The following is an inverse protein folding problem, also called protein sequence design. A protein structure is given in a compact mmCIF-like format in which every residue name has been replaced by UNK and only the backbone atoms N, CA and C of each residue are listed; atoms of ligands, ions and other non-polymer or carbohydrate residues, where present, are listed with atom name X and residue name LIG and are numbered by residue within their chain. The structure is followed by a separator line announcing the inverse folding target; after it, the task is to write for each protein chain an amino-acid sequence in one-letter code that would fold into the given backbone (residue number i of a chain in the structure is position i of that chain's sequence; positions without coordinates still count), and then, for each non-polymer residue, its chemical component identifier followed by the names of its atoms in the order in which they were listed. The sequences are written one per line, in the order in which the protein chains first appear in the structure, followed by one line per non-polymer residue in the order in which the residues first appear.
data_IF_761644236133
#
_entry.id   IF_761644236133
#
_cell.length_a   1.000
_cell.length_b   1.000
_cell.length_c   1.000
_cell.angle_alpha   90.00
_cell.angle_beta   90.00
_cell.angle_gamma   90.00
#
_symmetry.space_group_name_H-M   'P 1'
#
loop_
_entity.id
_entity.type
_entity.pdbx_description
1 polymer ?
#
# COMPACT_ATOMS: atom_id res chain seq x y z
N UNK A 1 -5.40 -17.77 19.93
CA UNK A 1 -4.00 -17.66 19.74
C UNK A 1 -3.49 -19.47 19.56
N UNK A 2 -4.18 -20.20 20.52
CA UNK A 2 -4.17 -21.77 19.79
C UNK A 2 -4.75 -22.51 19.17
N UNK A 3 -5.80 -21.90 18.52
CA UNK A 3 -6.80 -22.50 18.18
C UNK A 3 -6.30 -22.12 16.49
N UNK A 4 -6.03 -20.71 16.29
CA UNK A 4 -4.97 -20.05 14.57
C UNK A 4 -4.03 -21.22 14.70
N UNK A 5 -3.18 -21.50 16.10
CA UNK A 5 -1.88 -22.70 15.41
C UNK A 5 -2.64 -23.75 14.90
N UNK A 6 -3.60 -24.16 15.46
CA UNK A 6 -3.89 -25.66 15.47
C UNK A 6 -3.94 -25.73 13.72
N UNK A 7 -5.34 -24.54 13.50
CA UNK A 7 -5.72 -24.42 11.93
C UNK A 7 -4.28 -24.45 10.80
N UNK A 8 -3.69 -23.38 11.28
CA UNK A 8 -2.13 -23.59 10.47
C UNK A 8 -1.11 -24.45 10.42
N UNK A 9 -1.18 -25.39 11.66
CA UNK A 9 -0.56 -26.57 11.30
C UNK A 9 -1.32 -27.79 10.97
N UNK A 10 -2.50 -27.28 10.65
CA UNK A 10 -3.43 -28.72 9.59
C UNK A 10 -3.28 -28.27 8.42
N UNK A 11 -3.51 -27.06 7.90
CA UNK A 11 -3.24 -26.66 6.90
C UNK A 11 -1.82 -26.61 5.89
N UNK A 12 -0.73 -26.79 6.97
CA UNK A 12 0.36 -26.84 6.48
C UNK A 12 0.79 -28.31 6.30
N UNK A 13 -0.23 -28.98 7.30
CA UNK A 13 0.64 -30.31 7.34
C UNK A 13 1.65 -30.85 8.36
N UNK A 14 1.62 -29.60 8.92
CA UNK A 14 3.46 -29.93 10.14
C UNK A 14 2.62 -28.81 11.25
N UNK A 15 2.93 -29.56 12.61
CA UNK A 15 2.96 -29.32 13.86
C UNK A 15 3.91 -27.61 13.87
N UNK A 16 3.26 -27.10 14.26
CA UNK A 16 4.12 -25.29 14.31
C UNK A 16 4.17 -25.67 15.81
N UNK A 17 5.14 -25.40 16.81
CA UNK A 17 5.56 -25.24 17.99
C UNK A 17 4.93 -24.37 18.33
N UNK A 18 5.09 -22.91 17.71
CA UNK A 18 4.74 -21.68 17.87
C UNK A 18 4.45 -20.16 16.75
N UNK A 19 3.31 -20.26 17.28
CA UNK A 19 2.84 -18.63 16.05
C UNK A 19 3.22 -17.49 17.34
N UNK A 20 4.01 -16.54 16.66
CA UNK A 20 4.40 -14.65 17.40
C UNK A 20 3.89 -13.86 16.56
N UNK A 21 2.80 -13.10 17.04
CA UNK A 21 2.47 -12.01 16.79
C UNK A 21 3.97 -10.58 16.41
N UNK A 22 3.88 -10.71 14.98
CA UNK A 22 4.88 -9.27 14.44
C UNK A 22 3.90 -8.08 14.77
N UNK A 23 2.90 -8.43 14.01
CA UNK A 23 2.51 -6.75 13.94
C UNK A 23 1.10 -6.91 13.87
N UNK A 24 0.31 -5.87 14.94
CA UNK A 24 -1.39 -6.33 15.06
C UNK A 24 -1.81 -4.74 14.96
N UNK A 25 -2.92 -4.73 13.97
CA UNK A 25 -3.66 -3.62 13.82
C UNK A 25 -4.82 -3.89 13.90
N UNK A 26 -6.15 -3.15 14.26
CA UNK A 26 -7.49 -3.46 13.93
C UNK A 26 -8.10 -4.74 13.44
N UNK A 27 -7.57 -4.80 12.22
CA UNK A 27 -8.14 -5.51 11.23
C UNK A 27 -7.18 -6.37 10.66
N UNK A 28 -6.17 -6.32 11.32
CA UNK A 28 -5.31 -7.06 10.53
C UNK A 28 -3.84 -7.60 11.81
N UNK A 29 -3.72 -8.60 12.12
CA UNK A 29 -2.37 -8.68 12.64
C UNK A 29 -1.63 -10.09 11.70
N UNK A 30 -0.09 -9.67 11.54
CA UNK A 30 1.31 -10.54 10.97
C UNK A 30 1.85 -11.40 12.37
N UNK A 31 2.29 -12.71 11.89
CA UNK A 31 2.52 -14.03 12.14
C UNK A 31 3.57 -14.68 11.88
N UNK A 32 4.83 -14.48 12.73
CA UNK A 32 5.67 -15.31 12.36
C UNK A 32 5.61 -17.12 12.93
N UNK A 33 5.44 -18.00 11.80
CA UNK A 33 5.87 -18.88 12.06
C UNK A 33 7.03 -19.81 12.65
N UNK A 34 7.02 -20.51 13.13
CA UNK A 34 8.12 -22.04 13.90
C UNK A 34 7.62 -23.22 13.65
N UNK A 35 8.65 -24.25 12.93
CA UNK A 35 8.58 -25.59 12.93
C UNK A 35 8.32 -26.27 14.31
N UNK A 36 8.24 -27.79 14.12
CA UNK A 36 7.83 -28.39 15.50
C UNK A 36 9.50 -28.65 16.27
N UNK A 37 10.36 -28.34 15.51
CA UNK A 37 11.88 -27.71 16.19
C UNK A 37 12.38 -26.67 16.60
N UNK A 38 11.26 -25.39 16.54
CA UNK A 38 11.04 -24.04 16.68
C UNK A 38 11.90 -23.11 16.22
N UNK A 39 12.39 -23.65 14.82
CA UNK A 39 13.21 -23.06 14.06
C UNK A 39 11.95 -21.86 13.21
N UNK A 40 12.55 -20.69 12.84
CA UNK A 40 11.21 -19.84 11.85
C UNK A 40 11.79 -20.37 10.80
N UNK A 41 10.15 -20.55 10.26
CA UNK A 41 9.97 -21.30 9.23
C UNK A 41 9.88 -20.11 7.70
N UNK A 42 9.87 -20.00 6.46
CA UNK A 42 10.12 -19.56 5.72
C UNK A 42 9.00 -18.75 5.04
N UNK A 43 8.19 -18.95 5.79
CA UNK A 43 6.72 -18.73 5.57
C UNK A 43 5.99 -17.90 6.52
N UNK A 44 5.22 -16.64 6.90
CA UNK A 44 4.45 -15.74 7.62
C UNK A 44 3.03 -15.73 7.42
N UNK A 45 2.12 -15.59 8.30
CA UNK A 45 0.77 -15.87 8.25
C UNK A 45 0.46 -14.55 8.26
N UNK A 46 -0.59 -13.90 7.30
CA UNK A 46 -1.23 -12.54 7.77
C UNK A 46 -2.73 -12.79 7.76
N UNK A 47 -3.65 -12.74 8.94
CA UNK A 47 -4.93 -12.87 9.39
C UNK A 47 -5.48 -11.57 9.24
N UNK A 48 -6.96 -11.59 8.21
CA UNK A 48 -7.99 -10.32 8.29
C UNK A 48 -8.97 -10.59 9.30
N UNK A 49 -9.56 -9.56 9.82
CA UNK A 49 -10.93 -9.98 10.39
C UNK A 49 -12.07 -9.31 9.36
N UNK A 50 -12.05 -9.38 8.20
CA UNK A 50 -12.77 -9.16 7.35
C UNK A 50 -12.78 -9.95 6.14
N UNK A 51 -13.81 -10.61 5.66
CA UNK A 51 -14.08 -12.13 4.72
C UNK A 51 -13.48 -11.54 3.51
N UNK A 52 -12.74 -11.96 2.95
CA UNK A 52 -12.34 -11.76 1.36
C UNK A 52 -10.98 -11.13 1.38
N UNK A 53 -10.61 -10.40 2.36
CA UNK A 53 -9.13 -9.74 2.15
C UNK A 53 -8.12 -10.40 1.74
N UNK A 54 -7.82 -11.37 2.28
CA UNK A 54 -6.59 -12.10 2.09
C UNK A 54 -6.24 -12.51 0.80
N UNK A 55 -7.56 -13.09 -0.14
CA UNK A 55 -7.93 -13.38 -1.48
C UNK A 55 -7.44 -12.03 -1.90
N UNK A 56 -7.71 -10.94 -1.83
CA UNK A 56 -7.98 -9.45 -2.57
C UNK A 56 -6.21 -9.02 -2.73
N UNK A 57 -5.92 -9.39 -1.16
CA UNK A 57 -4.46 -8.78 -1.22
C UNK A 57 -3.42 -10.18 -1.95
N UNK A 58 -3.69 -11.27 -1.78
CA UNK A 58 -3.11 -12.15 -2.40
C UNK A 58 -3.03 -12.17 -3.86
N UNK A 59 -4.20 -11.54 -4.85
CA UNK A 59 -4.44 -11.17 -5.88
C UNK A 59 -3.53 -10.00 -6.34
N UNK A 60 -3.55 -8.52 -5.48
CA UNK A 60 -3.17 -7.80 -5.68
C UNK A 60 -1.65 -7.99 -5.71
N UNK A 61 -1.16 -8.56 -5.08
CA UNK A 61 0.07 -8.82 -4.86
C UNK A 61 0.82 -9.99 -5.82
N UNK A 62 0.09 -10.57 -6.71
CA UNK A 62 0.01 -11.54 -7.75
C UNK A 62 0.72 -10.23 -8.88
N UNK A 63 -0.56 -9.56 -8.92
CA UNK A 63 -0.51 -8.74 -10.02
C UNK A 63 0.30 -8.16 -10.14
N UNK A 64 1.15 -6.97 -9.18
CA UNK A 64 2.20 -6.05 -9.17
C UNK A 64 3.36 -7.04 -9.27
N UNK A 65 3.66 -8.16 -8.98
CA UNK A 65 4.87 -8.92 -9.20
C UNK A 65 4.81 -9.26 -10.14
N UNK A 66 3.61 -9.70 -11.20
CA UNK A 66 3.76 -9.26 -12.99
C UNK A 66 3.89 -8.61 -13.84
N UNK A 67 3.18 -7.75 -13.48
CA UNK A 67 3.64 -6.46 -13.97
C UNK A 67 4.81 -5.67 -13.52
N UNK A 68 5.54 -5.41 -12.68
CA UNK A 68 6.71 -5.22 -12.23
C UNK A 68 7.46 -5.49 -12.57
N UNK A 69 9.05 -4.73 -12.15
CA UNK A 69 10.09 -5.44 -12.01
C UNK A 69 10.89 -5.73 -10.54
N UNK A 70 10.00 -4.90 -9.97
CA UNK A 70 10.41 -5.30 -8.42
C UNK A 70 9.80 -6.45 -7.66
N UNK A 71 10.76 -7.20 -6.61
CA UNK A 71 10.00 -8.85 -6.04
C UNK A 71 8.98 -7.62 -4.98
N UNK A 72 7.76 -9.00 -5.43
CA UNK A 72 6.57 -8.78 -4.07
C UNK A 72 6.73 -10.23 -2.81
N UNK A 73 6.44 -10.65 -2.20
CA UNK A 73 6.52 -11.20 -1.48
C UNK A 73 5.69 -12.41 -2.20
N UNK A 74 5.59 -13.92 -2.22
CA UNK A 74 5.06 -15.31 -2.89
C UNK A 74 3.90 -15.30 -2.11
N UNK A 75 2.86 -15.16 -2.59
CA UNK A 75 1.83 -15.69 -1.82
C UNK A 75 1.45 -17.54 -1.73
N UNK A 76 1.33 -18.08 -1.04
CA UNK A 76 1.59 -19.91 -0.90
C UNK A 76 -0.20 -19.96 -1.20
N UNK A 77 -0.82 -19.85 -0.20
CA UNK A 77 -2.08 -19.80 0.05
C UNK A 77 -3.08 -18.90 1.07
N UNK A 78 -4.30 -19.23 0.41
CA UNK A 78 -5.74 -18.33 1.21
C UNK A 78 -6.24 -19.48 2.18
N UNK A 79 -6.50 -18.57 2.96
CA UNK A 79 -7.40 -19.59 4.24
C UNK A 79 -8.73 -19.10 4.36
N UNK A 80 -9.76 -19.59 3.77
CA UNK A 80 -10.95 -18.57 4.20
C UNK A 80 -11.85 -18.93 5.69
N UNK A 81 -12.45 -17.72 5.56
CA UNK A 81 -13.59 -18.46 7.28
C UNK A 81 -14.99 -19.28 6.63
N UNK A 82 -14.98 -19.58 5.44
CA UNK A 82 -16.17 -19.86 4.69
C UNK A 82 -15.78 -21.73 5.17
N UNK A 83 -14.67 -22.44 4.94
CA UNK A 83 -13.76 -23.65 5.18
C UNK A 83 -13.35 -23.26 6.74
N UNK A 84 -13.31 -22.46 7.70
CA UNK A 84 -12.64 -22.67 8.96
C UNK A 84 -13.24 -21.56 9.58
N UNK A 85 -13.48 -21.89 10.82
CA UNK A 85 -14.31 -21.09 11.75
C UNK A 85 -12.79 -19.85 12.26
N UNK A 86 -12.99 -18.68 12.13
CA UNK A 86 -11.59 -17.95 12.11
C UNK A 86 -11.33 -17.31 10.96
N UNK A 87 -10.69 -16.03 11.09
CA UNK A 87 -10.65 -14.93 10.59
C UNK A 87 -9.94 -15.70 9.36
N UNK A 88 -9.87 -14.49 7.75
CA UNK A 88 -9.19 -14.92 6.91
C UNK A 88 -7.40 -14.80 7.11
N UNK A 89 -6.82 -15.72 6.31
CA UNK A 89 -5.33 -15.88 6.32
C UNK A 89 -4.55 -15.98 4.78
N UNK A 90 -3.84 -15.51 5.05
CA UNK A 90 -3.02 -15.05 4.10
C UNK A 90 -1.89 -15.80 4.48
N UNK A 91 -1.23 -17.21 3.29
CA UNK A 91 0.52 -17.49 3.85
C UNK A 91 1.11 -16.70 3.00
N UNK A 92 2.39 -15.75 3.30
CA UNK A 92 3.04 -15.37 2.69
C UNK A 92 4.27 -15.68 2.66
N UNK A 93 5.14 -15.49 1.85
CA UNK A 93 7.05 -15.35 2.10
C UNK A 93 7.01 -14.49 3.17
N UNK A 94 8.30 -15.07 4.46
CA UNK A 94 8.82 -14.35 4.87
C UNK A 94 10.23 -14.13 4.54
N UNK A 95 10.06 -12.41 4.35
CA UNK A 95 11.29 -12.20 3.56
C UNK A 95 12.04 -11.36 4.43
N UNK A 96 13.90 -11.29 4.73
CA UNK A 96 14.48 -11.11 5.29
C UNK A 96 15.45 -9.69 5.00
N UNK A 97 14.49 -8.64 4.87
CA UNK A 97 14.99 -7.52 5.16
C UNK A 97 14.86 -6.31 6.15
N UNK A 98 15.13 -4.77 5.92
CA UNK A 98 14.73 -4.28 7.22
C UNK A 98 13.82 -2.62 5.97
N UNK A 99 13.47 -2.18 6.60
CA UNK A 99 12.51 -0.93 5.94
C UNK A 99 13.36 -0.13 5.58
N UNK A 100 13.28 0.26 4.39
CA UNK A 100 14.03 1.61 3.90
C UNK A 100 13.94 2.65 4.62
N UNK A 101 12.95 3.14 5.99
CA UNK A 101 12.87 3.78 6.62
C UNK A 101 14.76 3.92 7.30
N UNK A 102 14.95 3.08 7.53
CA UNK A 102 16.43 2.42 8.25
C UNK A 102 17.53 3.10 7.57
N UNK A 103 17.82 4.04 8.51
CA UNK A 103 19.23 4.31 7.84
C UNK A 103 20.42 3.59 6.72
N UNK A 104 20.54 3.94 6.10
CA UNK A 104 21.73 3.72 4.55
C UNK A 104 22.80 3.74 5.79
N UNK A 105 23.98 3.01 4.70
CA UNK A 105 25.18 2.62 6.07
C UNK A 105 25.86 4.17 5.26
N UNK A 106 25.82 4.74 3.64
CA UNK A 106 26.61 6.11 3.64
C UNK A 106 25.54 6.48 2.74
N UNK A 107 25.49 7.97 2.73
CA UNK A 107 25.11 8.59 2.01
C UNK A 107 24.56 8.16 0.34
N UNK A 108 26.06 7.18 -0.48
CA UNK A 108 26.32 7.15 -1.87
C UNK A 108 25.22 5.86 -2.47
N UNK A 109 24.87 4.66 -0.90
CA UNK A 109 23.84 3.83 -1.02
C UNK A 109 22.72 4.44 -1.10
N UNK A 110 22.29 5.19 -0.30
CA UNK A 110 21.06 5.98 -0.22
C UNK A 110 20.63 6.52 -1.62
N UNK A 111 21.75 6.73 -2.68
CA UNK A 111 21.80 7.34 -3.81
C UNK A 111 21.24 6.27 -4.51
N UNK A 112 22.26 5.17 -4.56
CA UNK A 112 21.75 3.99 -5.10
C UNK A 112 20.32 3.41 -5.09
N UNK A 113 19.98 3.54 -4.07
CA UNK A 113 18.82 2.54 -3.10
C UNK A 113 17.39 3.43 -3.83
N UNK A 114 18.22 5.00 -3.76
CA UNK A 114 16.63 5.53 -4.45
C UNK A 114 16.86 5.36 -6.06
N UNK A 115 17.76 5.06 -6.92
CA UNK A 115 17.60 4.87 -8.15
C UNK A 115 17.03 3.02 -8.23
N UNK A 116 16.90 2.64 -7.49
CA UNK A 116 16.38 1.19 -7.70
C UNK A 116 14.87 1.44 -7.40
N UNK A 117 14.54 2.05 -6.22
CA UNK A 117 13.11 2.42 -5.90
C UNK A 117 12.15 3.31 -7.37
N UNK A 118 13.13 4.10 -7.70
CA UNK A 118 12.19 4.98 -8.68
C UNK A 118 12.38 4.34 -10.17
N UNK A 119 13.29 3.20 -10.29
CA UNK A 119 13.37 2.21 -11.53
C UNK A 119 12.00 1.10 -11.29
N UNK A 120 11.98 0.82 -10.20
CA UNK A 120 10.81 -0.21 -9.71
C UNK A 120 9.58 0.30 -9.78
N UNK A 121 9.09 1.64 -9.48
CA UNK A 121 7.80 2.21 -9.80
C UNK A 121 8.15 2.83 -11.01
N UNK A 122 8.55 2.62 -11.64
CA UNK A 122 8.55 2.89 -12.90
C UNK A 122 7.89 1.96 -13.95
N UNK A 123 8.34 1.14 -13.73
CA UNK A 123 8.07 -0.19 -13.84
C UNK A 123 6.69 -0.50 -14.05
N UNK A 124 5.99 -0.14 -12.80
CA UNK A 124 4.52 0.12 -12.69
C UNK A 124 3.77 1.22 -13.63
N UNK A 125 4.51 1.63 -13.42
CA UNK A 125 3.94 2.99 -13.73
C UNK A 125 4.21 3.20 -15.77
N UNK A 126 4.61 2.57 -16.32
CA UNK A 126 4.72 2.13 -17.77
C UNK A 126 3.39 1.68 -18.09
N UNK A 127 2.25 0.95 -17.53
CA UNK A 127 1.56 0.36 -17.52
C UNK A 127 0.10 1.32 -17.82
N UNK A 128 -0.30 1.89 -18.99
CA UNK A 128 -1.20 2.68 -19.45
C UNK A 128 -2.66 2.34 -18.71
N UNK A 129 -3.35 2.98 -17.96
CA UNK A 129 -4.84 2.11 -17.55
C UNK A 129 -5.88 2.11 -19.15
N UNK A 130 -5.41 2.86 -20.40
CA UNK A 130 -6.48 3.47 -21.68
C UNK A 130 -8.24 3.62 -21.06
N UNK A 131 -7.76 4.85 -20.14
CA UNK A 131 -9.12 5.48 -19.71
C UNK A 131 -9.78 5.20 -18.79
N UNK A 132 -9.29 3.42 -18.03
CA UNK A 132 -9.92 3.30 -16.73
C UNK A 132 -9.14 3.85 -15.85
N UNK A 133 -10.18 3.80 -14.59
CA UNK A 133 -9.85 4.98 -13.39
C UNK A 133 -10.44 4.31 -12.21
N UNK A 134 -9.73 3.99 -11.01
CA UNK A 134 -10.21 3.42 -10.06
C UNK A 134 -9.37 1.81 -9.73
N UNK A 135 -10.09 1.39 -8.49
CA UNK A 135 -9.70 0.11 -8.52
C UNK A 135 -9.36 -1.11 -9.43
N UNK A 136 -8.62 -1.47 -9.38
CA UNK A 136 -8.14 -2.54 -10.73
C UNK A 136 -9.22 -3.94 -11.05
N UNK A 137 -9.42 -4.36 -9.46
CA UNK A 137 -10.65 -5.33 -9.50
C UNK A 137 -12.09 -4.28 -10.17
N UNK A 138 -12.78 -3.14 -9.69
CA UNK A 138 -13.41 -2.42 -9.79
C UNK A 138 -13.73 -1.11 -11.00
N UNK A 139 -12.58 -1.31 -11.94
CA UNK A 139 -12.16 -0.41 -12.50
C UNK A 139 -13.89 0.64 -13.43
N UNK A 140 -13.73 1.84 -14.01
CA UNK A 140 -14.62 2.10 -14.80
C UNK A 140 -13.70 3.47 -15.77
N UNK A 141 -14.88 3.73 -16.85
CA UNK A 141 -14.12 4.52 -17.87
C UNK A 141 -14.88 6.01 -17.03
N UNK A 142 -13.68 6.47 -16.94
CA UNK A 142 -14.05 8.13 -16.06
C UNK A 142 -12.75 8.76 -16.11
N UNK A 143 -12.71 9.94 -16.23
CA UNK A 143 -11.84 11.31 -15.95
C UNK A 143 -11.14 10.99 -14.35
N UNK A 144 -9.78 11.31 -13.98
CA UNK A 144 -9.09 10.67 -12.76
C UNK A 144 -10.50 12.20 -11.76
N UNK A 145 -10.59 13.14 -12.09
CA UNK A 145 -10.91 14.71 -11.46
C UNK A 145 -12.40 14.45 -10.79
N UNK A 146 -12.95 13.54 -12.23
CA UNK A 146 -14.24 12.84 -11.68
C UNK A 146 -14.40 12.01 -10.89
N UNK A 147 -13.79 11.05 -11.13
CA UNK A 147 -13.60 9.93 -9.82
C UNK A 147 -13.15 10.27 -8.49
N UNK A 148 -12.13 10.92 -8.72
CA UNK A 148 -11.34 11.82 -7.41
C UNK A 148 -12.63 12.24 -6.41
N UNK A 149 -13.11 13.39 -7.16
CA UNK A 149 -14.60 14.16 -6.83
C UNK A 149 -16.11 13.25 -6.49
N UNK A 150 -15.53 12.31 -6.61
CA UNK A 150 -16.75 11.12 -6.40
C UNK A 150 -16.39 10.41 -5.05
N UNK A 151 -15.43 10.17 -4.68
CA UNK A 151 -14.54 9.75 -3.32
C UNK A 151 -14.36 10.64 -2.48
N UNK A 152 -14.47 11.49 -3.05
CA UNK A 152 -14.32 12.90 -1.42
C UNK A 152 -15.71 12.97 -1.15
N UNK A 153 -16.82 13.05 -2.44
CA UNK A 153 -18.47 12.97 -2.02
C UNK A 153 -18.65 11.83 -1.00
N UNK A 154 -18.32 10.64 -1.09
CA UNK A 154 -18.60 9.43 -0.05
C UNK A 154 -17.98 9.59 1.03
N UNK A 155 -16.45 10.02 0.86
CA UNK A 155 -16.10 10.43 2.42
C UNK A 155 -16.66 11.68 3.55
N UNK A 156 -16.96 12.31 2.48
CA UNK A 156 -17.70 13.58 2.97
C UNK A 156 -18.87 13.37 4.14
N UNK A 157 -19.46 12.55 2.94
CA UNK A 157 -21.05 11.92 3.27
C UNK A 157 -20.64 11.15 4.57
N UNK A 158 -19.36 10.63 4.58
CA UNK A 158 -19.66 8.86 5.29
C UNK A 158 -18.87 10.03 7.10
N UNK A 159 -18.18 11.15 7.08
CA UNK A 159 -18.05 12.11 8.10
C UNK A 159 -19.39 12.40 8.87
N UNK A 160 -20.54 13.11 7.79
CA UNK A 160 -21.27 13.49 8.57
C UNK A 160 -22.42 12.69 9.01
N UNK A 161 -22.17 11.15 8.60
CA UNK A 161 -23.14 10.54 9.09
C UNK A 161 -22.50 10.21 10.44
N UNK A 162 -21.22 10.59 11.38
CA UNK A 162 -20.97 10.25 12.27
C UNK A 162 -20.36 11.09 13.26
N UNK A 163 -21.56 11.22 14.14
CA UNK A 163 -21.16 12.35 15.51
C UNK A 163 -20.14 12.42 16.43
N UNK A 164 -19.42 11.68 16.02
CA UNK A 164 -17.76 11.38 17.04
C UNK A 164 -16.89 10.91 16.05
N UNK A 165 -16.14 12.09 15.25
CA UNK A 165 -15.46 11.65 13.97
C UNK A 165 -14.05 12.30 15.06
N UNK A 166 -13.86 12.84 15.99
CA UNK A 166 -12.70 13.42 16.58
C UNK A 166 -12.23 14.39 15.60
N UNK A 167 -12.58 14.79 14.65
CA UNK A 167 -12.94 16.40 14.40
C UNK A 167 -13.27 17.48 14.84
N UNK A 168 -12.47 18.52 15.03
CA UNK A 168 -12.74 19.82 15.32
C UNK A 168 -13.78 20.60 13.99
N UNK A 169 -14.45 21.34 14.77
CA UNK A 169 -15.37 22.73 13.88
C UNK A 169 -14.36 23.33 12.85
N UNK A 170 -13.07 23.73 12.86
CA UNK A 170 -12.38 24.17 12.07
C UNK A 170 -11.84 23.32 10.85
N UNK A 171 -11.43 21.58 11.52
CA UNK A 171 -10.77 20.73 10.82
C UNK A 171 -12.32 20.40 9.47
N UNK A 172 -13.43 20.50 9.98
CA UNK A 172 -14.47 20.47 8.85
C UNK A 172 -15.02 21.18 8.33
N UNK A 173 -14.63 22.94 8.12
CA UNK A 173 -14.62 23.39 7.39
C UNK A 173 -13.40 23.36 6.48
N UNK A 174 -12.23 23.39 7.09
CA UNK A 174 -10.90 22.90 5.96
C UNK A 174 -11.19 21.92 5.44
N UNK A 175 -12.29 20.63 5.34
CA UNK A 175 -12.45 19.40 4.51
C UNK A 175 -13.46 20.36 3.67
N UNK A 176 -14.54 20.94 4.25
CA UNK A 176 -15.56 21.46 3.54
C UNK A 176 -14.83 22.01 2.05
N UNK A 177 -13.83 23.37 2.31
CA UNK A 177 -13.57 24.69 1.89
C UNK A 177 -12.63 23.62 0.90
N UNK A 178 -11.87 22.50 1.03
CA UNK A 178 -10.79 21.89 0.05
C UNK A 178 -12.14 20.92 -0.89
N UNK A 179 -12.98 20.47 -0.46
CA UNK A 179 -14.30 19.74 -1.74
C UNK A 179 -14.81 20.85 -2.08
N UNK A 180 -15.18 22.37 -1.94
CA UNK A 180 -15.49 22.76 -2.82
C UNK A 180 -14.59 23.48 -4.14
N UNK A 181 -13.18 23.45 -3.82
CA UNK A 181 -12.04 23.95 -4.77
C UNK A 181 -11.84 23.09 -5.24
N UNK A 182 -11.77 21.81 -5.30
CA UNK A 182 -11.43 20.43 -6.06
C UNK A 182 -11.75 20.68 -7.55
N UNK A 183 -12.81 21.80 -8.29
CA UNK A 183 -12.56 21.63 -9.68
C UNK A 183 -11.75 23.18 -10.09
N UNK A 184 -11.42 23.98 -9.39
CA UNK A 184 -10.03 24.97 -9.83
C UNK A 184 -8.80 24.03 -9.64
N UNK A 185 -8.76 23.20 -8.25
CA UNK A 185 -7.37 22.26 -8.50
C UNK A 185 -7.07 21.21 -8.95
N UNK A 186 -8.00 21.11 -10.10
CA UNK A 186 -8.12 20.07 -11.23
C UNK A 186 -8.10 20.46 -12.33
N UNK A 187 -7.85 21.73 -12.67
CA UNK A 187 -8.59 22.87 -13.91
C UNK A 187 -6.83 22.55 -14.44
N UNK A 188 -7.20 22.06 -16.24
CA UNK A 188 -6.01 21.45 -16.57
C UNK A 188 -5.59 20.24 -16.73
N UNK A 189 -6.05 19.74 -15.85
CA UNK A 189 -5.00 18.55 -15.62
C UNK A 189 -5.71 16.84 -16.70
N UNK A 190 -4.83 16.63 -17.08
CA UNK A 190 -4.48 15.92 -18.61
C UNK A 190 -3.38 14.83 -18.19
N UNK A 191 -3.16 14.10 -17.05
CA UNK A 191 -2.12 13.23 -17.13
C UNK A 191 -3.07 11.78 -17.25
N UNK A 192 -2.50 10.68 -17.65
CA UNK A 192 -2.46 9.49 -17.90
C UNK A 192 -3.22 8.52 -16.32
N UNK A 193 -3.79 7.67 -16.25
CA UNK A 193 -3.80 7.10 -15.01
C UNK A 193 -3.02 6.14 -15.74
N UNK A 194 -2.29 5.07 -14.69
CA UNK A 194 -1.34 4.00 -14.71
C UNK A 194 -1.34 3.05 -13.66
N UNK A 195 -0.80 2.45 -13.45
CA UNK A 195 -0.74 1.06 -12.52
C UNK A 195 -0.14 1.49 -11.47
N UNK A 196 -0.54 1.82 -10.18
CA UNK A 196 -0.30 2.05 -8.80
C UNK A 196 0.13 1.11 -7.81
N UNK A 197 0.82 1.24 -6.70
CA UNK A 197 0.80 -0.05 -6.11
C UNK A 197 -0.04 0.68 -4.99
N UNK A 198 -0.56 2.03 -4.60
CA UNK A 198 -1.30 2.47 -3.50
C UNK A 198 -0.82 2.24 -2.16
N UNK A 199 0.21 2.23 -1.88
CA UNK A 199 0.90 2.24 -0.38
C UNK A 199 1.61 2.49 -0.48
N UNK A 200 2.66 3.11 -1.43
CA UNK A 200 3.99 3.65 -1.32
C UNK A 200 4.31 4.51 -0.32
N UNK A 201 4.95 4.24 0.57
CA UNK A 201 5.70 4.58 1.34
C UNK A 201 6.61 4.22 1.80
N UNK A 202 7.98 4.88 2.64
CA UNK A 202 9.27 4.01 3.19
C UNK A 202 9.20 2.70 4.16
N UNK A 203 8.19 2.51 4.66
CA UNK A 203 7.10 1.47 5.39
C UNK A 203 7.40 0.19 4.29
N UNK A 204 6.35 0.14 3.39
CA UNK A 204 5.84 -0.60 2.49
C UNK A 204 7.57 -1.07 1.29
N UNK A 205 8.94 -0.62 1.53
CA UNK A 205 9.53 -0.91 1.10
C UNK A 205 10.64 -2.00 2.01
N UNK A 206 11.77 -2.76 1.38
CA UNK A 206 12.76 -3.74 2.31
C UNK A 206 13.91 -3.73 1.54
N UNK A 207 14.52 -3.26 2.23
CA UNK A 207 15.95 -3.33 1.89
C UNK A 207 16.55 -4.50 2.02
N UNK A 208 18.02 -5.13 1.56
CA UNK A 208 18.96 -5.94 2.18
C UNK A 208 19.68 -5.15 3.05
N UNK A 209 19.47 -5.70 4.46
CA UNK A 209 20.50 -5.29 5.78
C UNK A 209 22.23 -5.06 5.91
N UNK A 210 22.55 -6.03 4.99
CA UNK A 210 24.01 -5.75 4.59
C UNK A 210 24.48 -4.50 3.35
N UNK A 211 23.68 -4.91 2.26
CA UNK A 211 24.23 -4.11 0.83
C UNK A 211 23.65 -2.69 0.71
N UNK A 212 22.52 -3.10 1.35
CA UNK A 212 21.22 -1.25 1.48
C UNK A 212 20.48 -1.39 -0.01
N UNK A 213 20.53 -2.38 -0.63
CA UNK A 213 19.95 -2.33 -2.10
C UNK A 213 18.20 -2.67 -1.64
N UNK A 214 17.79 -2.32 -2.79
CA UNK A 214 15.89 -2.92 -2.42
C UNK A 214 16.06 -4.14 -2.65
N UNK A 215 15.39 -4.78 -1.84
CA UNK A 215 14.85 -6.44 -1.25
C UNK A 215 13.25 -6.55 -2.25
N UNK A 216 12.46 -5.58 -1.84
CA UNK A 216 11.19 -6.49 -2.35
C UNK A 216 10.42 -4.75 -2.01
N UNK A 217 9.22 -4.55 -2.11
CA UNK A 217 8.18 -4.25 -1.94
C UNK A 217 6.94 -4.97 -1.29
N UNK A 218 5.95 -4.35 -0.36
CA UNK A 218 5.57 -4.95 0.56
C UNK A 218 4.09 -4.42 0.95
N UNK A 219 3.23 -5.10 0.52
CA UNK A 219 1.29 -4.46 1.55
C UNK A 219 1.02 -3.61 0.44
N UNK A 220 0.62 -4.11 -0.63
CA UNK A 220 -0.24 -3.31 -1.44
C UNK A 220 -1.30 -2.60 -1.22
N UNK A 221 -1.79 -1.14 -1.13
CA UNK A 221 -2.66 -1.02 -0.74
C UNK A 221 -4.31 -0.70 -1.64
N UNK A 222 -5.23 0.31 -1.75
CA UNK A 222 -5.60 0.27 -2.81
C UNK A 222 -5.15 0.54 -3.92
N UNK A 223 -4.86 -0.56 -4.68
CA UNK A 223 -4.17 -0.81 -6.32
C UNK A 223 -4.64 -0.33 -6.96
N UNK A 224 -4.70 0.69 -7.94
CA UNK A 224 -5.56 1.73 -8.48
C UNK A 224 -5.05 1.65 -10.24
N UNK A 225 -6.05 1.88 -10.80
CA UNK A 225 -5.50 3.33 -12.22
C UNK A 225 -5.86 3.81 -11.75
N UNK A 226 -4.69 4.97 -11.27
CA UNK A 226 -4.19 6.57 -11.16
C UNK A 226 -3.26 7.33 -11.67
N UNK A 227 -3.62 8.77 -11.63
CA UNK A 227 -2.31 9.33 -12.18
C UNK A 227 -1.23 8.94 -11.25
N UNK A 228 0.30 9.15 -11.56
CA UNK A 228 1.19 8.74 -10.97
C UNK A 228 1.85 9.53 -9.71
N UNK A 229 1.19 10.70 -9.42
CA UNK A 229 1.04 11.82 -8.90
C UNK A 229 0.36 11.45 -7.26
N UNK A 230 -0.83 10.35 -7.66
CA UNK A 230 -1.49 9.73 -6.54
C UNK A 230 -0.71 8.75 -6.16
N UNK A 231 0.27 8.21 -6.23
CA UNK A 231 1.03 7.41 -5.78
C UNK A 231 2.24 7.97 -4.82
N UNK A 232 2.49 9.33 -5.36
CA UNK A 232 3.77 9.92 -5.27
C UNK A 232 3.35 11.05 -3.68
N UNK A 233 1.88 11.49 -4.08
CA UNK A 233 1.62 12.11 -2.61
C UNK A 233 2.28 11.86 -0.97
N UNK A 234 2.26 10.43 -1.09
CA UNK A 234 2.84 9.69 -0.08
C UNK A 234 3.85 9.98 0.55
N UNK A 235 4.78 9.98 -0.23
CA UNK A 235 6.52 10.53 -0.22
C UNK A 235 6.75 11.81 0.22
N UNK A 236 5.05 12.85 1.05
CA UNK A 236 5.63 13.99 1.11
C UNK A 236 5.82 14.55 2.94
N UNK A 237 6.06 13.43 3.42
CA UNK A 237 6.00 13.51 4.88
C UNK A 237 7.69 14.00 5.48
N UNK A 238 8.08 14.50 4.29
CA UNK A 238 9.80 15.55 4.85
C UNK A 238 10.85 13.88 4.52
N UNK A 239 11.85 14.89 5.00
CA UNK A 239 13.27 13.77 5.28
C UNK A 239 13.36 12.89 3.92
N UNK A 240 13.87 11.47 3.89
CA UNK A 240 14.13 10.85 3.46
C UNK A 240 12.93 10.38 2.58
N UNK A 241 11.56 10.46 2.53
CA UNK A 241 10.68 10.34 1.87
C UNK A 241 10.54 11.42 0.51
N UNK A 242 10.49 12.77 1.23
CA UNK A 242 10.34 13.41 0.24
C UNK A 242 11.79 13.72 -0.78
N UNK A 243 12.99 13.33 -0.25
CA UNK A 243 14.10 13.34 -0.69
C UNK A 243 14.23 12.04 -2.25
N UNK A 244 13.47 11.22 -2.05
CA UNK A 244 12.27 10.05 -2.66
C UNK A 244 11.73 10.60 -3.77
N UNK A 245 11.03 11.70 -3.51
CA UNK A 245 9.88 11.92 -4.01
C UNK A 245 10.55 13.02 -4.86
N UNK A 246 11.82 14.08 -4.80
CA UNK A 246 12.41 14.69 -5.35
C UNK A 246 13.42 13.95 -6.54
N UNK A 247 13.79 12.77 -6.34
CA UNK A 247 14.47 12.23 -7.26
C UNK A 247 13.61 11.19 -7.93
N UNK A 248 12.63 11.10 -7.61
CA UNK A 248 11.76 10.44 -8.43
C UNK A 248 11.33 11.37 -9.98
N UNK A 249 10.66 12.89 -9.32
CA UNK A 249 10.55 14.16 -10.18
C UNK A 249 11.31 14.39 -10.98
N UNK A 250 12.89 14.29 -10.66
CA UNK A 250 13.63 14.51 -11.82
C UNK A 250 14.27 13.95 -13.05
N UNK A 251 13.68 12.50 -12.46
CA UNK A 251 13.33 11.69 -13.97
C UNK A 251 12.17 11.31 -14.82
N UNK A 252 10.93 11.75 -13.94
CA UNK A 252 9.88 11.16 -14.60
C UNK A 252 9.16 12.32 -13.88
N UNK A 253 9.37 13.78 -14.48
CA UNK A 253 8.37 14.65 -14.09
C UNK A 253 6.44 14.94 -14.02
N UNK A 254 6.06 15.48 -13.02
CA UNK A 254 4.48 14.91 -13.56
C UNK A 254 3.83 16.74 -13.13
N UNK A 255 2.89 17.26 -13.16
CA UNK A 255 2.50 18.40 -13.56
C UNK A 255 2.58 19.55 -12.55
N UNK A 256 3.17 20.65 -12.63
CA UNK A 256 3.61 21.65 -11.65
C UNK A 256 2.32 21.75 -10.57
N UNK A 257 1.21 21.57 -10.80
CA UNK A 257 -0.22 21.58 -9.63
C UNK A 257 0.27 20.61 -8.84
N UNK A 258 0.73 19.33 -9.11
CA UNK A 258 0.67 18.05 -8.04
C UNK A 258 1.46 19.48 -6.65
N UNK A 259 2.68 20.00 -6.70
CA UNK A 259 2.64 20.54 -5.67
C UNK A 259 1.98 20.64 -4.26
N UNK A 260 0.64 21.15 -5.05
CA UNK A 260 -0.30 21.50 -4.58
C UNK A 260 -1.18 20.45 -4.28
N UNK A 261 -1.57 19.58 -5.15
CA UNK A 261 -2.40 18.60 -4.97
C UNK A 261 -2.40 17.42 -3.83
N UNK A 262 -0.37 17.08 -3.58
CA UNK A 262 0.07 16.28 -3.10
C UNK A 262 -0.80 16.60 -1.76
N UNK A 263 -1.21 18.14 -1.25
CA UNK A 263 -1.72 18.47 0.33
C UNK A 263 -3.14 17.80 0.34
N UNK A 264 -3.75 18.49 -0.82
CA UNK A 264 -5.04 17.74 -0.83
C UNK A 264 -5.48 15.83 -0.63
N UNK A 265 -4.37 15.55 -1.42
CA UNK A 265 -4.42 14.23 -1.52
C UNK A 265 -4.29 13.37 0.08
N UNK A 266 -3.09 13.61 0.83
CA UNK A 266 -2.92 14.05 1.99
C UNK A 266 -3.96 13.55 3.20
N UNK A 267 -4.49 15.35 3.06
CA UNK A 267 -5.52 15.51 3.67
C UNK A 267 -6.69 14.67 3.62
N UNK A 268 -7.52 14.11 2.33
CA UNK A 268 -8.20 13.14 2.62
C UNK A 268 -8.20 11.96 2.23
N UNK A 269 -6.83 11.58 2.20
CA UNK A 269 -6.28 10.21 2.90
C UNK A 269 -6.78 9.50 4.33
N UNK A 270 -6.23 11.10 5.17
CA UNK A 270 -6.37 10.79 6.47
C UNK A 270 -7.37 11.16 7.07
N UNK A 271 -8.69 11.26 6.49
CA UNK A 271 -9.67 11.36 6.50
C UNK A 271 -10.71 9.53 6.09
N UNK A 272 -10.08 9.23 5.30
CA UNK A 272 -10.17 7.67 4.52
C UNK A 272 -9.96 6.16 5.57
#
# INVERSE_FOLDING_TARGET
MEQLRAELSHLLGEKLSRVECVNEKPDTALWALYDSQGNPMPLMARSFSSPGVARQLAWKTSMLAREGTVRMPTGYGVMTHEEHPGPDVLLIERLHGVSVEAPTRTPARWEQLKDQIVEALLGWHRHDSRGLVGAVDSTQENLWPLWYRQRVEVLWGTLNQFNNTGLTMQDKRILFRTRECLPALFEGFNDNCVLIHGNFTLRSMLKDSRSDQLLAMVGPGIMLWAPREYELFRLSEGGAAEDLLWHYLQRAPVAEAFLWRRWLYLLWDEVA
#
